data_IF_411972915007
#
_entry.id   IF_411972915007
#
_cell.length_a   1.000
_cell.length_b   1.000
_cell.length_c   1.000
_cell.angle_alpha   90.00
_cell.angle_beta   90.00
_cell.angle_gamma   90.00
#
_symmetry.space_group_name_H-M   'P 1'
#
loop_
_entity.id
_entity.type
_entity.pdbx_description
1 polymer ?
#
# COMPACT_ATOMS: atom_id res chain seq x y z
N UNK A 1 -12.48 -65.90 -16.47
CA UNK A 1 -12.51 -64.49 -16.18
C UNK A 1 -11.57 -63.61 -16.03
N UNK A 2 -10.88 -61.96 -17.49
CA UNK A 2 -10.28 -61.20 -16.86
C UNK A 2 -11.01 -60.05 -16.15
N UNK A 3 -10.14 -59.58 -14.94
CA UNK A 3 -10.69 -58.77 -14.58
C UNK A 3 -10.00 -57.26 -15.19
N UNK A 4 -10.69 -56.14 -15.68
CA UNK A 4 -9.98 -54.85 -16.12
C UNK A 4 -9.76 -54.27 -15.07
N UNK A 5 -8.92 -53.77 -14.92
CA UNK A 5 -8.85 -52.50 -13.44
C UNK A 5 -8.18 -51.00 -14.34
N UNK A 6 -9.45 -50.23 -14.60
CA UNK A 6 -9.01 -49.43 -15.55
C UNK A 6 -8.39 -48.56 -14.24
N UNK A 7 -7.22 -48.27 -14.22
CA UNK A 7 -6.04 -46.77 -13.54
C UNK A 7 -7.25 -45.48 -14.61
N UNK A 8 -7.77 -45.10 -13.68
CA UNK A 8 -8.12 -43.22 -13.82
C UNK A 8 -6.76 -42.55 -13.36
N UNK A 9 -6.34 -41.81 -14.15
CA UNK A 9 -5.64 -41.13 -13.97
C UNK A 9 -6.45 -40.17 -13.76
N UNK A 10 -6.15 -39.31 -12.71
CA UNK A 10 -5.98 -38.18 -12.21
C UNK A 10 -5.41 -36.90 -12.49
N UNK A 11 -5.38 -36.40 -13.72
CA UNK A 11 -4.49 -35.10 -13.65
C UNK A 11 -5.34 -34.15 -12.77
N UNK A 12 -4.16 -34.02 -11.93
CA UNK A 12 -3.84 -32.61 -11.01
C UNK A 12 -3.39 -31.70 -11.49
N UNK A 13 -4.51 -30.86 -12.73
CA UNK A 13 -3.91 -29.85 -13.20
C UNK A 13 -3.84 -28.75 -11.35
N UNK A 14 -2.37 -28.62 -11.74
CA UNK A 14 -1.96 -28.13 -10.72
C UNK A 14 -1.95 -26.79 -11.29
N UNK A 15 -2.82 -25.88 -10.54
CA UNK A 15 -3.16 -24.55 -10.65
C UNK A 15 -2.19 -23.92 -10.40
N UNK A 16 -0.81 -23.66 -11.17
CA UNK A 16 0.19 -22.06 -11.18
C UNK A 16 -0.82 -21.16 -9.80
N UNK A 17 -1.01 -20.32 -9.00
CA UNK A 17 -1.71 -19.97 -8.54
C UNK A 17 0.12 -18.64 -8.98
N UNK A 18 -0.87 -17.99 -10.53
CA UNK A 18 0.01 -17.16 -11.41
C UNK A 18 -0.38 -15.82 -10.34
N UNK A 19 0.64 -15.65 -9.88
CA UNK A 19 0.78 -13.85 -8.95
C UNK A 19 0.05 -13.12 -9.55
N UNK A 20 -0.36 -12.29 -9.56
CA UNK A 20 -1.14 -11.34 -10.29
C UNK A 20 -1.65 -10.05 -9.83
N UNK A 21 -1.01 -8.53 -10.11
CA UNK A 21 -1.56 -7.56 -9.91
C UNK A 21 -2.93 -6.90 -10.13
N UNK A 22 -3.62 -7.50 -11.45
CA UNK A 22 -4.68 -6.70 -11.91
C UNK A 22 -5.62 -8.35 -11.65
N UNK A 23 -6.82 -7.72 -10.99
CA UNK A 23 -7.90 -8.64 -10.92
C UNK A 23 -9.60 -8.08 -11.75
N UNK A 24 -10.29 -9.09 -11.99
CA UNK A 24 -11.30 -8.54 -13.01
C UNK A 24 -12.50 -9.19 -11.72
N UNK A 25 -12.90 -8.46 -11.76
CA UNK A 25 -14.26 -8.36 -10.56
C UNK A 25 -16.03 -8.18 -10.94
N UNK A 26 -16.46 -9.39 -11.40
CA UNK A 26 -17.43 -9.59 -11.99
C UNK A 26 -19.14 -10.26 -11.59
N UNK A 27 -19.90 -10.44 -12.07
CA UNK A 27 -20.95 -10.83 -11.23
C UNK A 27 -22.02 -10.33 -10.40
N UNK A 28 -22.61 -10.74 -9.37
CA UNK A 28 -23.75 -9.94 -8.63
C UNK A 28 -24.50 -8.57 -8.80
N UNK A 29 -24.72 -8.87 -10.07
CA UNK A 29 -25.99 -7.93 -10.61
C UNK A 29 -24.64 -6.72 -11.80
N UNK A 30 -23.35 -6.92 -11.53
CA UNK A 30 -22.74 -5.90 -12.54
C UNK A 30 -23.13 -6.19 -13.90
N UNK A 31 -23.22 -5.28 -14.59
CA UNK A 31 -23.23 -5.22 -16.23
C UNK A 31 -22.44 -5.50 -16.91
N UNK A 32 -21.23 -5.01 -16.54
CA UNK A 32 -19.91 -4.90 -17.08
C UNK A 32 -18.58 -5.31 -16.13
N UNK A 33 -17.50 -5.78 -16.10
CA UNK A 33 -16.65 -6.30 -15.26
C UNK A 33 -15.94 -4.91 -14.81
N UNK A 34 -15.82 -4.72 -13.28
CA UNK A 34 -14.65 -3.65 -12.52
C UNK A 34 -13.53 -4.49 -12.55
N UNK A 35 -12.42 -3.59 -12.41
CA UNK A 35 -10.52 -4.28 -11.86
C UNK A 35 -10.10 -3.59 -11.02
N UNK A 36 -9.47 -4.13 -10.41
CA UNK A 36 -8.47 -4.09 -9.25
C UNK A 36 -7.18 -4.43 -9.41
N UNK A 37 -6.34 -3.41 -9.19
CA UNK A 37 -4.91 -2.92 -9.39
C UNK A 37 -4.17 -2.90 -8.14
N UNK A 38 -3.51 -4.19 -7.40
CA UNK A 38 -2.20 -3.71 -6.55
C UNK A 38 -1.12 -2.68 -6.63
N UNK A 39 -1.26 -1.37 -5.84
CA UNK A 39 -0.11 -1.02 -6.04
C UNK A 39 0.82 -0.67 -4.93
N UNK A 40 2.39 -0.61 -5.57
CA UNK A 40 3.48 -0.28 -4.52
C UNK A 40 3.78 1.48 -5.37
N UNK A 41 3.81 2.15 -4.02
CA UNK A 41 4.04 3.54 -4.10
C UNK A 41 5.74 3.83 -4.83
N UNK A 42 6.84 2.79 -4.34
CA UNK A 42 8.10 3.26 -4.71
C UNK A 42 8.60 2.29 -5.89
N UNK A 43 7.52 1.29 -6.56
CA UNK A 43 8.23 -0.16 -7.18
C UNK A 43 8.44 1.14 -8.74
N UNK A 44 9.42 0.18 -9.19
CA UNK A 44 10.00 1.06 -10.60
C UNK A 44 8.72 1.01 -12.06
N UNK A 45 8.07 2.10 -12.36
CA UNK A 45 7.18 1.74 -13.39
C UNK A 45 7.24 0.73 -14.10
N UNK A 46 8.77 0.31 -14.58
CA UNK A 46 8.33 -0.49 -15.54
C UNK A 46 7.38 -1.84 -15.65
N UNK A 47 7.13 -1.91 -14.20
CA UNK A 47 6.25 -3.18 -14.06
C UNK A 47 4.85 -3.21 -14.62
N UNK A 48 4.37 -1.83 -15.95
CA UNK A 48 3.19 -1.32 -16.66
C UNK A 48 3.45 -2.44 -17.88
N UNK A 49 4.52 -2.20 -18.11
CA UNK A 49 4.77 -3.61 -19.42
C UNK A 49 4.43 -4.83 -19.32
N UNK A 50 4.72 -5.21 -17.97
CA UNK A 50 4.60 -6.69 -17.86
C UNK A 50 3.07 -7.07 -17.20
N UNK A 51 2.17 -6.40 -16.76
CA UNK A 51 0.94 -6.30 -16.74
C UNK A 51 -0.27 -6.81 -17.10
N UNK A 52 -0.31 -8.01 -17.41
CA UNK A 52 -1.27 -8.49 -18.47
C UNK A 52 -2.61 -7.78 -18.49
N UNK A 53 -2.92 -7.44 -19.66
CA UNK A 53 -4.46 -7.16 -19.99
C UNK A 53 -4.61 -5.73 -19.16
N UNK A 54 -3.57 -4.82 -18.34
CA UNK A 54 -4.06 -3.42 -17.70
C UNK A 54 -4.33 -2.68 -18.68
N UNK A 55 -3.85 -2.40 -20.03
CA UNK A 55 -3.98 -1.58 -21.08
C UNK A 55 -5.73 -1.70 -21.45
N UNK A 56 -6.18 -2.77 -21.82
CA UNK A 56 -7.62 -3.48 -21.57
C UNK A 56 -8.17 -2.89 -20.55
N UNK A 57 -8.04 -3.26 -19.29
CA UNK A 57 -9.11 -3.00 -18.29
C UNK A 57 -8.99 -1.23 -17.96
N UNK A 58 -8.07 -0.76 -18.14
CA UNK A 58 -7.81 0.64 -18.33
C UNK A 58 -9.07 1.28 -19.00
N UNK A 59 -9.16 0.91 -20.40
CA UNK A 59 -9.70 1.12 -21.40
C UNK A 59 -11.30 0.63 -21.00
N UNK A 60 -11.62 -0.21 -20.63
CA UNK A 60 -12.68 -1.13 -20.69
C UNK A 60 -13.70 -0.40 -19.14
N UNK A 61 -13.43 0.50 -18.47
CA UNK A 61 -13.77 0.98 -17.18
C UNK A 61 -14.10 2.54 -17.63
N UNK A 62 -15.26 3.23 -16.96
CA UNK A 62 -15.56 4.58 -17.45
C UNK A 62 -15.09 5.65 -16.05
N UNK A 63 -14.27 4.42 -15.00
CA UNK A 63 -14.42 5.68 -13.67
C UNK A 63 -12.95 5.00 -13.14
N UNK A 64 -12.20 5.94 -12.29
CA UNK A 64 -11.33 5.56 -11.83
C UNK A 64 -11.37 5.93 -10.11
N UNK A 65 -11.10 4.95 -9.36
CA UNK A 65 -11.00 5.02 -7.23
C UNK A 65 -9.73 4.82 -7.23
N UNK A 66 -9.19 5.74 -6.85
CA UNK A 66 -7.42 5.17 -5.98
C UNK A 66 -8.07 5.32 -4.39
N UNK A 67 -6.61 5.12 -3.46
CA UNK A 67 -7.55 5.49 -2.37
C UNK A 67 -7.62 6.13 -1.70
N UNK A 68 -6.80 7.51 -2.59
CA UNK A 68 -6.69 8.71 -2.62
C UNK A 68 -7.19 9.84 -3.85
N UNK A 69 -7.97 10.53 -3.81
CA UNK A 69 -8.21 11.46 -4.79
C UNK A 69 -6.84 12.20 -5.19
N UNK A 70 -5.62 11.95 -5.84
CA UNK A 70 -4.45 12.66 -5.77
C UNK A 70 -4.32 14.00 -6.34
N UNK A 71 -5.34 14.55 -7.45
CA UNK A 71 -5.73 15.77 -7.27
C UNK A 71 -5.50 16.67 -6.24
N UNK A 72 -6.22 16.21 -5.23
CA UNK A 72 -6.79 17.03 -4.05
C UNK A 72 -5.38 17.10 -2.99
N UNK A 73 -4.58 16.40 -2.94
CA UNK A 73 -3.04 16.25 -2.69
C UNK A 73 -2.37 17.73 -2.55
N UNK A 74 -2.67 17.98 -3.54
CA UNK A 74 -1.72 19.51 -4.07
C UNK A 74 -2.29 20.50 -3.56
N UNK A 75 -3.54 20.50 -3.61
CA UNK A 75 -4.23 21.76 -2.99
C UNK A 75 -3.58 22.21 -1.28
N UNK A 76 -3.72 24.21 -1.62
CA UNK A 76 -3.24 24.05 -0.46
C UNK A 76 -3.63 23.78 1.27
N UNK A 77 -5.25 23.44 1.02
CA UNK A 77 -5.76 23.12 2.04
C UNK A 77 -5.38 22.11 2.37
N UNK A 78 -5.28 20.91 1.59
CA UNK A 78 -4.62 19.48 2.19
C UNK A 78 -3.79 19.61 2.65
N UNK A 79 -2.71 20.30 1.66
CA UNK A 79 -0.96 20.68 2.40
C UNK A 79 -0.99 20.98 3.44
N UNK A 80 -1.79 22.45 3.92
CA UNK A 80 -2.06 22.79 5.23
C UNK A 80 -2.59 21.85 6.39
N UNK A 81 -3.37 20.89 6.11
CA UNK A 81 -3.68 19.83 6.85
C UNK A 81 -2.90 18.80 7.23
N UNK A 82 -1.83 18.42 6.00
CA UNK A 82 -0.61 17.61 6.11
C UNK A 82 0.45 18.25 7.14
N UNK A 83 0.79 19.14 6.94
CA UNK A 83 1.58 19.93 7.45
C UNK A 83 1.34 19.88 9.15
N UNK A 84 0.38 20.39 9.25
CA UNK A 84 -0.36 20.20 10.46
C UNK A 84 -0.52 18.71 11.28
N UNK A 85 -0.40 17.77 10.23
CA UNK A 85 -0.76 16.55 10.79
C UNK A 85 0.76 15.94 11.50
N UNK A 86 1.96 16.18 10.73
CA UNK A 86 3.37 16.10 11.00
C UNK A 86 3.46 16.50 11.97
N UNK A 87 3.38 17.54 13.27
CA UNK A 87 3.83 18.24 13.76
C UNK A 87 3.28 18.08 14.78
N UNK A 88 3.89 17.56 16.06
CA UNK A 88 3.61 17.69 17.48
C UNK A 88 3.27 18.98 18.16
N UNK A 89 1.47 18.72 18.15
CA UNK A 89 0.84 19.99 19.30
C UNK A 89 1.22 20.46 20.32
N UNK A 90 1.51 19.02 21.18
CA UNK A 90 1.99 19.60 22.57
C UNK A 90 3.15 19.80 22.76
N UNK A 91 3.59 20.58 24.25
CA UNK A 91 4.67 20.57 24.80
C UNK A 91 5.60 19.26 24.56
N UNK A 92 5.70 18.81 24.23
CA UNK A 92 6.69 17.15 23.76
C UNK A 92 7.23 17.45 22.60
N UNK A 93 8.43 17.17 22.40
CA UNK A 93 9.33 17.36 21.62
C UNK A 93 9.91 16.21 21.15
N UNK A 94 11.04 15.60 20.06
CA UNK A 94 11.36 14.99 19.99
C UNK A 94 12.78 14.21 21.28
N UNK A 95 13.02 15.56 21.42
CA UNK A 95 14.55 15.32 22.65
C UNK A 95 13.73 14.80 23.86
N UNK A 96 12.41 15.24 24.15
CA UNK A 96 11.77 14.57 25.52
C UNK A 96 11.19 12.57 25.26
N UNK A 97 10.63 12.56 24.34
CA UNK A 97 10.72 11.44 23.25
C UNK A 97 12.08 10.55 23.24
N UNK A 98 12.97 11.04 22.60
CA UNK A 98 14.27 9.64 22.62
C UNK A 98 15.51 10.21 23.82
N UNK A 99 15.96 9.15 23.90
CA UNK A 99 17.20 9.12 24.91
C UNK A 99 17.96 10.25 23.81
N UNK A 100 18.92 10.52 24.93
CA UNK A 100 20.29 11.74 24.43
C UNK A 100 20.92 10.76 22.84
N UNK A 101 21.77 9.57 23.03
CA UNK A 101 22.11 9.03 22.21
C UNK A 101 21.04 8.26 20.62
N UNK A 102 19.97 8.08 21.15
CA UNK A 102 18.50 8.10 19.90
C UNK A 102 18.62 8.92 19.53
N UNK A 103 18.26 10.51 20.01
CA UNK A 103 18.46 12.10 19.05
C UNK A 103 19.60 11.79 18.80
N UNK A 104 20.47 11.44 18.58
CA UNK A 104 21.73 11.87 18.01
C UNK A 104 22.08 10.87 17.03
N UNK A 105 21.70 9.43 16.91
CA UNK A 105 21.33 8.96 15.78
C UNK A 105 20.49 9.12 14.75
N UNK A 106 19.01 9.74 15.73
CA UNK A 106 18.53 10.02 14.38
C UNK A 106 18.60 11.44 13.44
N UNK A 107 19.10 12.31 14.43
CA UNK A 107 19.59 13.88 13.72
C UNK A 107 20.89 13.51 12.94
N UNK A 108 21.86 12.34 12.87
CA UNK A 108 22.73 12.39 12.54
C UNK A 108 22.57 11.38 10.86
N UNK A 109 21.33 10.66 11.02
CA UNK A 109 20.79 10.31 10.27
C UNK A 109 19.95 10.95 8.81
N UNK A 110 19.27 12.02 9.86
CA UNK A 110 17.92 13.16 9.02
C UNK A 110 19.22 14.19 8.51
N UNK A 111 20.27 14.55 9.11
CA UNK A 111 21.06 15.64 8.21
C UNK A 111 21.63 14.88 7.36
N UNK A 112 22.51 13.71 7.28
CA UNK A 112 22.84 13.17 6.38
C UNK A 112 22.03 12.87 4.72
N UNK A 113 21.01 12.08 4.82
CA UNK A 113 20.30 11.78 4.07
C UNK A 113 18.89 12.69 3.89
N UNK A 114 18.00 13.81 5.05
CA UNK A 114 17.24 14.17 4.44
C UNK A 114 17.11 15.43 4.52
N UNK A 115 18.54 15.95 4.76
CA UNK A 115 19.13 17.69 5.27
C UNK A 115 18.33 18.65 6.30
N UNK A 116 17.64 17.59 7.15
CA UNK A 116 17.02 18.22 8.42
C UNK A 116 18.11 18.21 9.50
N UNK A 117 17.59 18.83 9.94
CA UNK A 117 18.82 19.44 11.54
C UNK A 117 17.34 19.32 12.54
N UNK A 118 17.43 18.00 13.38
CA UNK A 118 16.16 17.73 14.49
C UNK A 118 16.37 18.88 15.58
N UNK A 119 17.15 19.24 15.91
CA UNK A 119 17.54 20.51 16.79
C UNK A 119 16.91 21.45 16.33
N UNK A 120 16.26 22.04 14.96
CA UNK A 120 16.10 22.83 14.65
C UNK A 120 14.19 22.81 14.48
N UNK A 121 13.85 21.22 13.83
CA UNK A 121 12.95 20.70 13.37
C UNK A 121 12.14 19.64 14.40
N UNK A 122 12.55 20.08 15.97
CA UNK A 122 11.98 19.00 17.20
C UNK A 122 11.18 18.67 17.46
N UNK A 123 9.75 19.29 16.39
CA UNK A 123 8.56 19.04 16.91
C UNK A 123 7.40 18.16 15.77
N UNK A 124 8.38 17.78 14.44
CA UNK A 124 8.29 16.65 13.64
C UNK A 124 8.13 15.67 14.41
N UNK A 125 6.84 14.82 13.99
CA UNK A 125 6.50 13.51 14.69
C UNK A 125 7.56 12.29 14.19
N UNK A 126 7.81 11.75 15.16
CA UNK A 126 8.44 10.50 15.08
C UNK A 126 7.65 10.06 13.33
N UNK A 127 6.61 9.53 13.37
CA UNK A 127 5.90 8.73 12.55
C UNK A 127 6.29 9.80 10.88
N UNK A 128 6.51 10.84 11.03
CA UNK A 128 6.41 11.20 9.60
C UNK A 128 8.22 11.06 9.60
N UNK A 129 9.21 11.18 10.26
CA UNK A 129 10.67 10.47 10.18
C UNK A 129 10.85 9.47 9.72
N UNK A 130 10.03 8.59 10.69
CA UNK A 130 10.22 7.34 10.08
C UNK A 130 9.65 7.34 8.40
N UNK A 131 8.57 7.60 7.72
CA UNK A 131 8.21 7.44 6.18
C UNK A 131 9.32 7.88 5.57
N UNK A 132 9.84 9.30 5.79
CA UNK A 132 11.19 9.71 5.12
C UNK A 132 12.38 8.43 5.24
N UNK A 133 12.99 7.94 6.09
CA UNK A 133 13.63 7.43 6.52
C UNK A 133 13.52 5.77 5.46
N UNK A 134 12.25 5.38 5.18
CA UNK A 134 12.25 3.97 4.87
C UNK A 134 12.20 4.57 2.91
N UNK A 135 11.29 5.67 2.91
CA UNK A 135 12.03 6.42 1.17
C UNK A 135 13.31 6.38 1.16
N UNK A 136 14.34 7.04 2.04
CA UNK A 136 15.42 7.52 1.71
C UNK A 136 16.28 5.87 1.24
N UNK A 137 15.90 5.05 2.33
CA UNK A 137 16.42 3.91 2.44
C UNK A 137 16.20 3.23 1.12
N UNK A 138 14.84 3.11 0.48
CA UNK A 138 14.27 2.86 -0.75
C UNK A 138 15.43 3.46 -1.91
N UNK A 139 15.50 4.61 -1.88
CA UNK A 139 16.04 5.12 -2.88
C UNK A 139 17.60 5.34 -3.15
N UNK A 140 18.48 4.93 -2.08
CA UNK A 140 19.71 4.55 -1.73
C UNK A 140 19.82 3.35 -2.28
N UNK A 141 19.17 1.84 -1.92
CA UNK A 141 19.44 0.81 -1.76
C UNK A 141 18.82 -0.24 -2.75
N UNK A 142 17.64 0.50 -3.12
CA UNK A 142 16.62 -0.36 -3.90
C UNK A 142 16.35 -0.39 -5.24
N UNK A 143 15.82 0.52 -5.51
CA UNK A 143 15.92 1.25 -6.78
C UNK A 143 15.49 2.94 -7.50
N UNK A 144 15.10 3.37 -8.35
CA UNK A 144 15.45 4.33 -8.62
C UNK A 144 13.81 4.77 -7.86
N UNK A 145 13.74 6.20 -7.49
CA UNK A 145 12.19 6.83 -7.50
C UNK A 145 11.89 7.98 -8.29
N UNK A 146 10.80 8.12 -8.62
CA UNK A 146 10.67 9.66 -9.21
C UNK A 146 8.68 9.50 -8.86
N UNK A 147 8.76 10.51 -8.08
CA UNK A 147 7.47 10.84 -7.72
C UNK A 147 6.27 11.06 -8.53
N UNK A 148 6.64 11.81 -9.86
CA UNK A 148 6.07 11.64 -11.02
C UNK A 148 5.57 10.49 -11.67
N UNK A 149 6.21 9.51 -11.68
CA UNK A 149 6.20 7.87 -12.10
C UNK A 149 5.77 7.11 -11.09
N UNK A 150 4.52 7.67 -9.85
CA UNK A 150 3.69 6.90 -8.95
C UNK A 150 2.66 6.21 -9.86
N UNK A 151 2.32 5.12 -9.53
CA UNK A 151 1.41 4.07 -10.46
C UNK A 151 -0.01 4.75 -9.73
N UNK A 152 -0.44 4.82 -8.79
CA UNK A 152 -1.25 5.59 -7.86
C UNK A 152 -1.54 6.78 -9.29
N UNK A 153 -0.80 8.09 -8.78
CA UNK A 153 -0.68 9.31 -9.50
C UNK A 153 -1.16 9.12 -11.29
N UNK A 154 -0.16 8.05 -11.86
CA UNK A 154 -0.51 7.86 -13.29
C UNK A 154 -1.72 7.45 -13.64
N UNK A 155 -2.41 6.35 -12.91
CA UNK A 155 -3.75 5.74 -13.33
C UNK A 155 -5.10 6.85 -13.33
N UNK A 156 -4.89 7.67 -12.15
CA UNK A 156 -5.39 8.61 -12.24
C UNK A 156 -5.46 9.63 -13.25
N UNK A 157 -4.10 10.04 -13.35
CA UNK A 157 -4.04 11.34 -14.12
C UNK A 157 -4.17 10.81 -15.78
N UNK A 158 -3.83 9.64 -15.91
CA UNK A 158 -4.47 8.87 -17.52
C UNK A 158 -6.64 8.65 -17.38
N UNK A 159 -6.68 8.52 -16.79
CA UNK A 159 -8.56 8.60 -16.45
C UNK A 159 -8.91 10.18 -16.63
N UNK A 160 -8.11 11.33 -16.18
CA UNK A 160 -8.72 11.99 -15.56
C UNK A 160 -8.51 13.16 -17.92
N UNK A 161 -7.67 12.36 -18.09
CA UNK A 161 -6.67 12.99 -19.62
C UNK A 161 -7.64 12.62 -20.87
N UNK A 162 -8.49 11.49 -19.83
CA UNK A 162 -9.35 10.83 -20.54
C UNK A 162 -11.14 11.03 -20.60
N UNK A 163 -11.25 12.08 -19.89
CA UNK A 163 -12.61 12.33 -19.51
C UNK A 163 -13.25 11.35 -18.55
N UNK A 164 -12.06 10.27 -18.21
CA UNK A 164 -13.07 9.67 -16.59
C UNK A 164 -13.23 10.28 -15.45
N UNK A 165 -14.33 10.08 -14.48
CA UNK A 165 -14.32 10.13 -13.17
C UNK A 165 -13.09 10.06 -12.27
N UNK A 166 -12.81 10.44 -11.86
CA UNK A 166 -11.58 9.95 -11.19
C UNK A 166 -11.85 10.69 -9.45
N UNK A 167 -12.11 9.62 -8.84
CA UNK A 167 -12.22 10.22 -7.32
C UNK A 167 -11.22 8.98 -6.17
N UNK A 168 -11.61 9.06 -4.72
CA UNK A 168 -11.16 8.39 -3.85
C UNK A 168 -11.75 7.62 -2.78
N UNK A 169 -11.36 6.43 -2.46
CA UNK A 169 -12.49 5.32 -1.13
C UNK A 169 -12.43 6.26 -0.28
N UNK A 170 -11.01 6.77 0.30
CA UNK A 170 -10.81 7.61 1.65
C UNK A 170 -10.69 9.14 1.49
N UNK A 171 -10.31 10.02 2.31
CA UNK A 171 -10.29 11.34 2.05
C UNK A 171 -8.88 11.33 2.72
N UNK A 172 -7.93 12.12 1.96
CA UNK A 172 -6.05 12.83 2.93
C UNK A 172 -6.14 13.00 4.25
N UNK A 173 -7.38 13.67 5.33
CA UNK A 173 -7.14 13.98 6.29
C UNK A 173 -7.40 12.71 6.94
N UNK A 174 -8.17 11.77 6.19
CA UNK A 174 -8.61 10.20 7.36
C UNK A 174 -7.28 9.71 7.10
N UNK A 175 -5.97 9.72 5.82
CA UNK A 175 -5.21 8.93 5.95
C UNK A 175 -3.95 9.86 6.56
N UNK A 176 -4.12 10.98 6.68
CA UNK A 176 -2.90 12.09 7.56
C UNK A 176 -3.19 11.22 8.86
N UNK A 177 -4.46 11.25 9.57
CA UNK A 177 -4.72 11.12 10.89
C UNK A 177 -4.19 9.52 11.24
N UNK A 178 -4.32 8.78 9.97
CA UNK A 178 -4.38 7.62 10.12
C UNK A 178 -2.08 7.19 10.44
N UNK A 179 -1.94 7.41 9.75
CA UNK A 179 -0.19 7.79 9.34
C UNK A 179 0.15 8.44 10.56
N UNK A 180 -0.37 9.52 11.35
CA UNK A 180 0.19 10.51 12.25
C UNK A 180 0.38 10.60 13.32
N UNK A 181 -1.40 10.00 13.77
CA UNK A 181 -1.95 9.92 14.58
C UNK A 181 -2.31 8.30 15.12
N UNK A 182 -2.50 7.55 14.23
CA UNK A 182 -2.90 6.01 14.73
C UNK A 182 -2.35 5.64 15.75
N UNK A 183 -0.79 5.83 16.20
CA UNK A 183 -0.25 5.59 17.61
C UNK A 183 0.38 6.74 18.23
N UNK A 184 0.58 6.55 19.92
CA UNK A 184 1.45 7.13 21.15
C UNK A 184 2.64 7.96 19.65
N UNK A 185 2.98 8.87 20.36
CA UNK A 185 4.66 9.60 19.73
C UNK A 185 5.14 8.62 20.33
N UNK A 186 5.22 7.48 21.60
CA UNK A 186 6.37 7.09 22.12
C UNK A 186 6.24 5.93 21.39
N UNK A 187 5.45 5.16 20.94
CA UNK A 187 5.05 4.25 19.84
C UNK A 187 5.47 4.54 18.58
N UNK A 188 5.69 5.75 18.14
CA UNK A 188 5.79 6.18 17.20
C UNK A 188 7.85 6.10 17.04
N UNK A 189 8.31 7.15 18.36
CA UNK A 189 9.69 7.18 18.23
C UNK A 189 10.61 5.72 18.58
N UNK A 190 9.58 4.53 18.98
CA UNK A 190 10.03 3.58 19.22
C UNK A 190 10.53 2.34 17.90
N UNK A 191 9.49 2.61 16.83
CA UNK A 191 9.24 2.02 15.86
C UNK A 191 10.50 3.01 14.71
N UNK A 192 11.20 4.49 15.16
CA UNK A 192 11.40 5.25 13.91
C UNK A 192 13.00 4.50 14.64
N UNK A 193 13.17 4.84 15.96
CA UNK A 193 14.50 4.04 16.44
C UNK A 193 15.45 2.25 16.00
N UNK A 194 13.89 1.13 16.10
CA UNK A 194 13.96 0.27 15.57
C UNK A 194 14.23 0.23 14.16
N UNK A 195 13.25 0.82 13.32
CA UNK A 195 14.10 1.43 11.96
C UNK A 195 15.46 1.68 11.31
N UNK A 196 15.86 2.56 12.36
CA UNK A 196 17.46 2.89 12.14
C UNK A 196 18.18 2.34 12.97
N UNK A 197 18.19 1.46 13.82
CA UNK A 197 18.90 0.46 14.53
C UNK A 197 19.18 -0.40 14.03
N UNK A 198 18.37 -0.67 12.98
CA UNK A 198 18.34 -2.31 11.20
C UNK A 198 18.08 -2.07 10.61
N UNK A 199 18.90 -0.41 10.15
CA UNK A 199 18.65 -0.19 8.39
C UNK A 199 18.93 -1.26 7.35
N UNK A 200 19.92 -2.06 7.55
CA UNK A 200 20.35 -2.87 6.48
C UNK A 200 19.36 -3.36 6.39
N UNK A 201 18.63 -4.48 7.92
CA UNK A 201 17.37 -5.53 7.71
C UNK A 201 16.29 -5.01 6.72
N UNK A 202 15.96 -3.69 7.04
CA UNK A 202 15.13 -3.16 6.48
C UNK A 202 15.34 -2.82 4.82
N UNK A 203 16.59 -2.36 4.82
CA UNK A 203 16.26 -2.54 3.26
C UNK A 203 16.89 -3.77 2.50
N UNK A 204 16.95 -5.11 3.43
CA UNK A 204 16.80 -6.63 2.74
C UNK A 204 15.33 -6.52 2.76
N UNK A 205 14.65 -6.09 3.29
CA UNK A 205 13.05 -6.62 3.81
C UNK A 205 12.71 -5.60 2.54
N UNK A 206 12.76 -4.09 1.98
CA UNK A 206 12.64 -3.32 1.53
C UNK A 206 12.63 -4.15 -0.35
N UNK A 207 13.42 -4.84 -0.19
CA UNK A 207 14.41 -5.83 -1.38
C UNK A 207 13.45 -7.00 -1.76
N UNK A 208 13.17 -7.27 -0.53
CA UNK A 208 12.18 -8.66 -0.93
C UNK A 208 10.91 -8.41 -1.55
N UNK A 209 10.28 -7.42 -0.61
CA UNK A 209 8.93 -6.87 -1.01
C UNK A 209 9.09 -6.08 -2.44
N UNK A 210 9.88 -5.31 -3.30
CA UNK A 210 9.74 -5.01 -4.32
C UNK A 210 10.19 -6.06 -5.57
N UNK A 211 10.77 -6.85 -4.92
CA UNK A 211 11.19 -8.40 -6.14
C UNK A 211 10.16 -9.04 -5.82
N UNK A 212 9.11 -9.17 -4.68
CA UNK A 212 7.73 -10.03 -4.88
C UNK A 212 6.67 -9.09 -5.82
N UNK A 213 6.92 -7.85 -5.76
CA UNK A 213 5.98 -6.94 -6.28
C UNK A 213 6.11 -6.87 -8.10
N UNK A 214 7.40 -6.88 -8.22
CA UNK A 214 8.19 -7.00 -9.32
C UNK A 214 7.60 -8.90 -10.71
N UNK A 215 7.58 -9.22 -9.76
CA UNK A 215 6.87 -10.62 -10.30
C UNK A 215 5.74 -10.95 -9.81
N UNK A 216 5.01 -9.72 -9.55
CA UNK A 216 3.57 -9.50 -9.45
C UNK A 216 2.77 -10.89 -8.01
N UNK A 217 3.57 -11.17 -7.30
CA UNK A 217 3.60 -12.26 -6.40
C UNK A 217 3.19 -11.56 -4.97
N UNK A 218 1.86 -11.75 -5.18
CA UNK A 218 1.24 -10.83 -3.89
C UNK A 218 1.04 -11.98 -2.61
N UNK A 219 1.28 -13.50 -2.50
CA UNK A 219 1.15 -14.01 -1.91
C UNK A 219 2.42 -14.26 -0.85
N UNK A 220 3.83 -14.11 -1.96
CA UNK A 220 4.97 -13.84 -1.50
C UNK A 220 5.30 -12.13 -0.51
N UNK A 221 4.69 -10.99 -1.57
CA UNK A 221 4.37 -10.09 -0.83
C UNK A 221 3.76 -10.27 0.80
N UNK A 222 2.60 -10.46 1.01
CA UNK A 222 1.53 -10.93 1.98
C UNK A 222 2.82 -11.83 3.00
N UNK A 223 3.11 -12.90 2.58
CA UNK A 223 3.98 -13.97 3.58
C UNK A 223 5.13 -12.62 4.31
N UNK A 224 5.35 -11.94 3.48
CA UNK A 224 6.71 -10.67 4.23
C UNK A 224 6.11 -9.59 5.02
N UNK A 225 4.92 -9.22 4.67
CA UNK A 225 4.07 -8.58 5.79
C UNK A 225 3.77 -9.19 6.99
N UNK A 226 4.02 -10.38 7.48
CA UNK A 226 3.14 -11.36 8.03
C UNK A 226 4.67 -11.70 9.41
N UNK A 227 5.43 -11.58 8.74
CA UNK A 227 6.50 -11.62 9.16
C UNK A 227 6.98 -11.42 10.47
N UNK A 228 7.26 -11.98 11.91
CA UNK A 228 7.56 -11.32 13.51
C UNK A 228 8.77 -11.66 13.94
N UNK A 229 9.21 -10.83 14.50
CA UNK A 229 10.94 -11.33 14.83
C UNK A 229 10.36 -11.45 16.69
N UNK A 230 9.21 -11.39 16.73
CA UNK A 230 9.02 -11.67 18.01
C UNK A 230 9.33 -10.37 19.19
N UNK A 231 9.64 -9.57 18.89
CA UNK A 231 10.30 -8.16 19.56
C UNK A 231 9.19 -6.82 19.85
N UNK A 232 9.72 -5.92 20.53
CA UNK A 232 9.05 -4.58 20.18
C UNK A 232 8.85 -4.06 18.91
N UNK A 233 9.42 -3.97 18.05
CA UNK A 233 9.57 -3.41 16.40
C UNK A 233 8.83 -4.03 15.58
N UNK A 234 7.79 -5.21 15.91
CA UNK A 234 6.56 -5.53 15.56
C UNK A 234 5.86 -4.64 15.41
N UNK A 235 5.05 -5.26 14.41
CA UNK A 235 3.80 -4.01 14.19
C UNK A 235 2.58 -4.85 15.15
N UNK A 236 1.82 -3.96 15.89
CA UNK A 236 0.81 -4.44 16.89
C UNK A 236 -0.41 -4.64 15.91
N UNK A 237 -1.14 -6.33 16.39
CA UNK A 237 -2.08 -6.33 15.70
C UNK A 237 -3.20 -5.03 15.60
N UNK A 238 -3.40 -4.39 16.06
CA UNK A 238 -4.39 -2.61 16.30
C UNK A 238 -3.72 -2.29 15.40
N UNK A 239 -2.51 -1.92 14.92
CA UNK A 239 -1.48 -0.81 13.75
C UNK A 239 -2.42 -1.71 12.70
N UNK A 240 -1.95 -2.78 12.14
CA UNK A 240 -2.10 -3.81 10.77
C UNK A 240 -3.96 -3.80 10.83
N UNK A 241 -4.45 -4.02 11.79
CA UNK A 241 -6.07 -3.31 11.44
C UNK A 241 -6.66 -2.45 11.11
N UNK A 242 -5.24 -1.22 11.84
CA UNK A 242 -5.82 0.16 11.59
C UNK A 242 -5.61 0.32 9.90
N UNK A 243 -3.49 -0.11 9.39
CA UNK A 243 -3.88 0.63 8.58
C UNK A 243 -3.82 -0.34 7.10
N UNK A 244 -4.39 -1.15 7.47
CA UNK A 244 -4.95 -2.40 6.19
C UNK A 244 -6.71 -2.62 6.14
N UNK A 245 -6.99 -3.46 7.35
CA UNK A 245 -7.97 -4.07 7.26
C UNK A 245 -9.15 -3.88 7.85
N UNK A 246 -9.42 -2.89 8.59
CA UNK A 246 -10.60 -2.08 9.10
C UNK A 246 -10.61 -0.95 7.82
N UNK A 247 -9.87 -0.51 6.91
CA UNK A 247 -9.91 0.07 5.84
C UNK A 247 -10.70 -0.53 4.70
N UNK A 248 -10.06 -2.02 4.54
CA UNK A 248 -10.51 -2.45 3.34
C UNK A 248 -11.57 -3.69 3.73
N UNK A 249 -12.34 -3.12 5.07
CA UNK A 249 -13.77 -3.72 5.30
C UNK A 249 -14.61 -2.52 4.71
N UNK A 250 -14.16 -1.11 4.75
CA UNK A 250 -14.91 0.42 4.31
C UNK A 250 -15.06 0.37 2.98
N UNK A 251 -13.84 0.32 2.37
CA UNK A 251 -14.16 0.23 1.07
C UNK A 251 -14.32 -1.22 0.34
N UNK A 252 -14.82 -2.31 0.77
CA UNK A 252 -15.56 -3.76 0.11
C UNK A 252 -16.92 -3.09 0.46
N UNK A 253 -17.47 -2.39 2.00
CA UNK A 253 -19.25 -1.89 2.15
C UNK A 253 -19.01 -0.37 0.90
N UNK A 254 -18.10 0.45 0.19
CA UNK A 254 -18.52 1.48 -0.65
C UNK A 254 -18.56 0.80 -1.82
N UNK A 255 -17.29 -0.30 -2.54
CA UNK A 255 -17.57 -0.50 -3.71
C UNK A 255 -18.53 -1.06 -4.66
N UNK A 256 -19.40 -1.99 -4.29
CA UNK A 256 -20.67 -2.15 -4.55
C UNK A 256 -21.08 -1.40 -5.19
N UNK A 257 -21.59 -0.09 -4.54
CA UNK A 257 -22.30 1.30 -5.19
C UNK A 257 -21.45 1.53 -6.19
N UNK A 258 -20.02 1.70 -6.32
CA UNK A 258 -19.38 2.20 -6.78
C UNK A 258 -19.66 1.42 -8.33
N UNK A 259 -19.31 0.30 -8.29
CA UNK A 259 -19.27 -0.39 -9.49
C UNK A 259 -20.02 -0.62 -9.99
N UNK A 260 -21.50 -0.68 -9.30
CA UNK A 260 -22.82 -0.55 -9.72
C UNK A 260 -22.91 0.51 -10.79
N UNK A 261 -22.54 1.58 -10.49
CA UNK A 261 -22.43 3.33 -10.95
C UNK A 261 -22.62 3.00 -12.29
N UNK A 262 -21.07 2.62 -12.21
CA UNK A 262 -20.36 2.21 -13.72
C UNK A 262 -18.92 1.49 -13.82
N UNK A 263 -18.77 0.95 -14.53
CA UNK A 263 -17.16 -0.08 -14.59
C UNK A 263 -16.23 0.64 -13.98
N UNK A 264 -15.68 0.03 -13.01
CA UNK A 264 -14.83 0.69 -12.26
C UNK A 264 -13.15 0.27 -12.87
N UNK A 265 -11.90 1.20 -12.47
CA UNK A 265 -10.91 0.67 -12.12
C UNK A 265 -10.25 1.05 -10.38
N UNK A 266 -10.03 0.28 -9.98
CA UNK A 266 -9.33 0.62 -8.29
C UNK A 266 -8.22 0.27 -8.33
N UNK A 267 -7.28 1.66 -7.63
CA UNK A 267 -6.01 1.18 -7.85
C UNK A 267 -5.63 2.01 -6.46
N UNK A 268 -5.19 0.35 -5.04
CA UNK A 268 -5.09 0.43 -4.19
C UNK A 268 -3.72 -0.61 -3.67
N UNK A 269 -3.02 -0.11 -2.62
CA UNK A 269 -1.57 -0.65 -2.38
C UNK A 269 -1.81 -2.20 -2.19
N UNK A 270 -0.63 -2.69 -3.02
CA UNK A 270 -1.02 -3.91 -3.09
C UNK A 270 -1.30 -5.30 -1.83
N UNK A 271 -0.98 -4.85 -0.80
CA UNK A 271 -1.22 -5.60 0.21
C UNK A 271 -2.39 -5.35 0.85
N UNK A 272 -3.40 -4.41 0.42
CA UNK A 272 -4.88 -4.63 0.51
C UNK A 272 -5.43 -5.73 -0.15
N UNK A 273 -4.93 -6.50 -1.13
CA UNK A 273 -5.32 -7.29 -1.64
C UNK A 273 -5.39 -8.63 -1.31
N UNK A 274 -4.60 -9.25 -0.32
CA UNK A 274 -4.48 -11.02 -0.15
C UNK A 274 -4.82 -11.23 1.27
N UNK A 275 -5.16 -12.70 1.37
CA UNK A 275 -5.61 -12.90 2.70
C UNK A 275 -6.57 -12.88 2.58
N UNK A 276 -7.45 -13.00 4.32
CA UNK A 276 -8.63 -13.40 4.38
C UNK A 276 -9.46 -12.09 4.75
N UNK A 277 -8.85 -11.17 5.01
CA UNK A 277 -9.29 -10.25 5.44
C UNK A 277 -9.03 -9.03 3.96
N UNK A 278 -8.42 -9.47 3.37
CA UNK A 278 -7.93 -8.68 1.86
C UNK A 278 -8.90 -8.64 1.19
N UNK A 279 -9.35 -7.65 0.34
CA UNK A 279 -10.05 -6.84 -0.35
C UNK A 279 -10.52 -7.79 -1.35
N UNK A 280 -9.80 -8.84 -1.96
CA UNK A 280 -10.67 -10.06 -2.93
C UNK A 280 -11.40 -10.88 -2.27
N UNK A 281 -11.03 -11.34 -1.03
CA UNK A 281 -12.04 -12.35 -0.50
C UNK A 281 -13.05 -11.42 0.37
N UNK A 282 -13.06 -10.60 0.84
CA UNK A 282 -14.22 -9.75 0.72
C UNK A 282 -15.12 -9.81 -0.02
N UNK A 283 -14.52 -9.57 -1.31
CA UNK A 283 -15.73 -9.17 -2.62
C UNK A 283 -16.29 -10.37 -2.97
N UNK A 284 -15.52 -11.33 -2.88
CA UNK A 284 -15.90 -12.85 -3.25
C UNK A 284 -16.90 -13.35 -1.84
N UNK A 285 -16.75 -12.82 -0.83
CA UNK A 285 -17.86 -13.24 0.37
C UNK A 285 -19.05 -12.38 0.39
N UNK A 286 -18.97 -10.78 -0.50
CA UNK A 286 -20.52 -10.71 -1.37
C UNK A 286 -21.03 -11.05 -2.09
N UNK A 287 -20.44 -12.27 -2.96
CA UNK A 287 -21.05 -12.77 -4.43
C UNK A 287 -20.90 -12.45 -5.53
N UNK A 288 -19.39 -11.47 -5.27
CA UNK A 288 -19.11 -11.58 -6.79
C UNK A 288 -18.01 -12.13 -7.35
N UNK A 289 -17.72 -12.33 -8.41
CA UNK A 289 -16.27 -13.48 -9.09
C UNK A 289 -15.38 -12.27 -9.03
N UNK A 290 -13.89 -12.65 -8.86
CA UNK A 290 -13.16 -11.84 -8.47
C UNK A 290 -11.50 -12.95 -9.12
N UNK A 291 -11.12 -12.50 -9.71
CA UNK A 291 -10.71 -13.57 -11.08
C UNK A 291 -9.24 -13.11 -11.68
N UNK A 292 -8.01 -13.55 -11.25
CA UNK A 292 -6.80 -12.45 -11.92
C UNK A 292 -6.95 -12.76 -13.60
N UNK A 293 -6.62 -11.34 -13.88
CA UNK A 293 -6.19 -11.11 -15.73
C UNK A 293 -5.08 -11.71 -15.68
N UNK A 294 -5.42 -12.61 -17.11
CA UNK A 294 -4.32 -13.36 -17.47
C UNK A 294 -3.76 -12.80 -18.80
#
# INVERSE_FOLDING_TARGET
>A
MKSFIGAGIFICVAFSANAQLLWKVSGNGLTQPSYIIGTHHLAPFSIMDSIAGLQKAMNETQQVYGELKMSEMQSPATMGKMQKAMMIESDTTLTSLLSPEDFETANKFCKENLMVDLNMASKLKPAFLLNNVVVMAYIKHVGKFNPQEQLDTFFQSQAAQNGKKVDGLETAEFQFNLLFNGSSLQRQAQLLMCTLNNIEAEVENLKKLTNAYMKQDLNTMFKISEERKGNQCDALPSEEDALIYNRNKIWAEKLPAIMKAAPTFVAVGALHLPGEKGLLKLLKSQGYTVEPVK
#
